data_IF_904965638847
#
_entry.id   IF_904965638847
#
_cell.length_a   1.000
_cell.length_b   1.000
_cell.length_c   1.000
_cell.angle_alpha   90.00
_cell.angle_beta   90.00
_cell.angle_gamma   90.00
#
_symmetry.space_group_name_H-M   'P 1'
#
loop_
_entity.id
_entity.type
_entity.pdbx_description
1 polymer ?
#
# COMPACT_ATOMS: atom_id res chain seq x y z
N UNK A 1 11.81 0.09 -22.29
CA UNK A 1 10.55 -0.77 -22.03
C UNK A 1 10.47 -1.44 -20.22
N UNK A 2 12.10 -2.12 -19.52
CA UNK A 2 12.35 -2.48 -18.85
C UNK A 2 11.50 -1.79 -17.15
N UNK A 3 12.22 -0.61 -17.72
CA UNK A 3 11.88 0.92 -16.40
C UNK A 3 10.07 0.88 -16.54
N UNK A 4 9.67 0.70 -17.38
CA UNK A 4 8.19 0.56 -17.79
C UNK A 4 7.29 0.06 -16.75
N UNK A 5 7.84 -1.62 -16.87
CA UNK A 5 6.98 -3.02 -16.49
C UNK A 5 7.54 -2.66 -15.16
N UNK A 6 8.73 -2.27 -14.41
CA UNK A 6 8.46 -2.07 -13.06
C UNK A 6 8.04 -1.13 -12.76
N UNK A 7 7.56 0.34 -12.95
CA UNK A 7 6.53 1.07 -12.89
C UNK A 7 5.40 0.95 -12.71
N UNK A 8 4.47 -0.05 -13.91
CA UNK A 8 3.50 -0.28 -13.68
C UNK A 8 3.05 -1.55 -12.33
N UNK A 9 4.55 -2.42 -12.64
CA UNK A 9 4.67 -3.38 -11.32
C UNK A 9 3.94 -2.36 -9.92
N UNK A 10 5.32 -1.28 -9.77
CA UNK A 10 5.10 -0.61 -8.42
C UNK A 10 3.77 0.01 -8.18
N UNK A 11 3.03 0.63 -9.57
CA UNK A 11 2.23 1.23 -9.04
C UNK A 11 0.56 0.14 -9.11
N UNK A 12 1.08 -0.65 -9.39
CA UNK A 12 -0.54 -2.11 -8.75
C UNK A 12 -0.21 -2.56 -7.66
N UNK A 13 1.25 -2.73 -7.28
CA UNK A 13 1.09 -3.19 -5.65
C UNK A 13 0.86 -2.20 -5.07
N UNK A 14 0.79 -1.01 -5.29
CA UNK A 14 0.94 0.49 -4.31
C UNK A 14 -0.80 0.21 -4.43
N UNK A 15 -1.71 0.56 -5.38
CA UNK A 15 -2.90 0.43 -5.57
C UNK A 15 -3.48 -0.88 -4.45
N UNK A 16 -2.84 -2.41 -4.50
CA UNK A 16 -3.65 -3.29 -3.72
C UNK A 16 -2.69 -3.03 -2.06
N UNK A 17 -1.83 -2.35 -1.76
CA UNK A 17 -1.36 -2.00 -0.48
C UNK A 17 -2.33 -0.91 0.05
N UNK A 18 -2.67 -0.21 -0.48
CA UNK A 18 -3.63 1.29 -0.30
C UNK A 18 -5.30 0.54 -0.09
N UNK A 19 -5.62 -0.67 -0.82
CA UNK A 19 -6.69 -1.10 -0.67
C UNK A 19 -6.99 -1.97 0.52
N UNK A 20 -5.78 -2.56 0.87
CA UNK A 20 -5.61 -3.33 2.17
C UNK A 20 -5.92 -2.78 3.25
N UNK A 21 -4.94 -1.29 3.19
CA UNK A 21 -4.81 -0.63 4.12
C UNK A 21 -6.47 0.20 4.07
N UNK A 22 -7.18 0.47 3.61
CA UNK A 22 -8.27 1.12 3.59
C UNK A 22 -9.31 -0.36 4.17
N UNK A 23 -8.78 -1.44 3.69
CA UNK A 23 -10.21 -2.45 4.05
C UNK A 23 -9.95 -2.73 5.77
N UNK A 24 -8.66 -2.17 6.19
CA UNK A 24 -8.44 -2.70 7.54
C UNK A 24 -8.60 -1.26 7.99
N UNK A 25 -8.29 -0.05 8.23
CA UNK A 25 -9.07 1.75 9.10
C UNK A 25 -10.63 1.22 8.99
N UNK A 26 -11.38 0.60 7.81
CA UNK A 26 -12.47 0.23 8.13
C UNK A 26 -13.11 -0.71 9.04
N UNK A 27 -12.40 -1.51 9.48
CA UNK A 27 -12.58 -2.75 10.40
C UNK A 27 -12.18 -2.36 11.70
N UNK A 28 -10.85 -1.45 11.72
CA UNK A 28 -10.43 -0.63 13.16
C UNK A 28 -11.59 0.18 13.62
N UNK A 29 -12.42 1.23 12.62
CA UNK A 29 -13.15 2.30 13.25
C UNK A 29 -14.53 1.11 13.62
N UNK A 30 -14.65 0.07 12.53
CA UNK A 30 -16.45 -0.49 13.56
C UNK A 30 -15.95 -1.21 14.59
N UNK A 31 -14.44 -1.51 14.96
CA UNK A 31 -13.90 -1.94 16.22
C UNK A 31 -13.98 -0.75 17.28
N UNK A 32 -13.78 0.12 17.24
CA UNK A 32 -13.74 1.31 17.97
C UNK A 32 -15.35 1.69 18.41
N UNK A 33 -15.51 1.75 16.96
CA UNK A 33 -17.09 2.26 17.05
C UNK A 33 -18.11 1.70 18.01
N UNK A 34 -17.70 0.10 17.91
CA UNK A 34 -18.15 -0.78 19.28
C UNK A 34 -17.78 -0.75 20.68
N UNK A 35 -16.16 -0.02 20.70
CA UNK A 35 -15.88 0.32 22.11
C UNK A 35 -16.60 2.11 22.65
N UNK A 36 -16.73 2.48 21.62
CA UNK A 36 -17.17 3.96 22.14
C UNK A 36 -18.90 3.63 22.55
N UNK A 37 -19.69 2.95 22.07
CA UNK A 37 -21.03 2.39 22.34
C UNK A 37 -21.07 1.27 23.41
N UNK A 38 -20.21 0.64 24.11
CA UNK A 38 -19.90 0.22 25.10
C UNK A 38 -19.65 1.35 26.31
N UNK A 39 -19.08 2.24 26.22
CA UNK A 39 -18.55 2.92 27.08
C UNK A 39 -19.47 3.93 26.97
N UNK A 40 -20.43 4.28 26.45
CA UNK A 40 -21.83 4.77 26.52
C UNK A 40 -22.45 4.03 27.44
N UNK A 41 -23.00 2.44 27.11
CA UNK A 41 -23.54 2.14 28.04
C UNK A 41 -23.46 2.14 29.23
N UNK A 42 -21.91 1.58 30.17
CA UNK A 42 -21.60 1.91 31.16
C UNK A 42 -21.28 2.82 31.89
N UNK A 43 -21.37 4.20 30.82
CA UNK A 43 -21.27 5.67 31.76
C UNK A 43 -22.93 5.93 32.35
N UNK A 44 -24.06 5.23 31.67
CA UNK A 44 -25.29 5.03 31.98
C UNK A 44 -26.32 4.32 32.86
N UNK A 45 -25.20 3.81 33.11
CA UNK A 45 -25.22 2.69 34.64
C UNK A 45 -23.92 3.04 35.43
N UNK A 46 -23.69 4.38 35.36
CA UNK A 46 -22.82 4.54 36.35
C UNK A 46 -21.79 4.25 36.55
N UNK A 47 -21.04 2.97 35.52
CA UNK A 47 -19.65 2.36 36.03
C UNK A 47 -17.96 2.62 35.38
N UNK A 48 -18.63 4.11 34.87
CA UNK A 48 -17.04 4.94 34.41
C UNK A 48 -17.88 6.47 34.82
N UNK A 49 -16.59 7.07 34.54
CA UNK A 49 -16.77 8.36 34.21
C UNK A 49 -17.16 8.83 32.75
N UNK A 50 -17.49 10.20 32.91
CA UNK A 50 -17.95 11.00 31.62
C UNK A 50 -16.27 11.32 30.69
N UNK A 51 -15.47 11.39 31.34
CA UNK A 51 -13.82 11.50 30.35
C UNK A 51 -13.66 10.38 29.51
N UNK A 52 -13.87 9.07 29.96
CA UNK A 52 -13.21 8.06 29.57
C UNK A 52 -14.65 7.87 28.39
N UNK A 53 -15.91 8.29 28.49
CA UNK A 53 -16.72 8.49 27.15
C UNK A 53 -15.88 8.99 26.07
N UNK A 54 -15.26 10.38 26.38
CA UNK A 54 -14.98 11.62 25.65
C UNK A 54 -13.77 10.98 24.95
N UNK A 55 -12.79 10.27 26.21
CA UNK A 55 -11.56 9.36 25.48
C UNK A 55 -12.03 8.61 24.35
N UNK A 56 -12.87 7.75 24.17
CA UNK A 56 -13.95 7.11 23.25
C UNK A 56 -14.28 7.22 22.25
N UNK A 57 -14.82 8.55 22.66
CA UNK A 57 -15.33 9.84 21.19
C UNK A 57 -14.53 10.08 20.51
N UNK A 58 -12.91 10.85 20.91
CA UNK A 58 -11.95 11.19 20.02
C UNK A 58 -11.43 9.98 19.58
N UNK A 59 -11.35 8.99 20.22
CA UNK A 59 -10.52 7.91 19.61
C UNK A 59 -11.86 7.26 18.75
N UNK A 60 -12.64 7.53 18.63
CA UNK A 60 -13.74 7.12 17.46
C UNK A 60 -13.67 8.04 16.08
N UNK A 61 -14.00 9.61 16.71
CA UNK A 61 -13.66 10.48 15.26
C UNK A 61 -12.00 10.44 14.75
N UNK A 62 -10.34 10.16 15.53
CA UNK A 62 -9.69 9.85 14.81
C UNK A 62 -9.50 8.61 13.89
N UNK A 63 -10.62 7.64 14.09
CA UNK A 63 -10.40 6.39 12.90
C UNK A 63 -11.68 7.00 12.29
N UNK A 64 -12.09 7.44 11.82
CA UNK A 64 -13.22 8.28 11.08
C UNK A 64 -12.02 9.32 9.86
N UNK A 65 -11.36 9.97 10.67
CA UNK A 65 -9.80 10.65 10.26
C UNK A 65 -9.00 10.29 9.03
N UNK A 66 -8.98 9.05 9.84
CA UNK A 66 -7.58 7.40 9.49
C UNK A 66 -8.64 7.14 7.75
N UNK A 67 -9.76 6.48 8.08
CA UNK A 67 -10.21 5.79 7.02
C UNK A 67 -10.55 7.08 5.82
N UNK A 68 -10.76 8.25 6.00
CA UNK A 68 -10.68 9.29 5.05
C UNK A 68 -9.27 9.38 4.48
N UNK A 69 -8.04 9.16 5.08
CA UNK A 69 -6.82 9.36 4.55
C UNK A 69 -6.60 8.01 3.85
N UNK A 70 -6.82 7.04 4.41
CA UNK A 70 -6.84 5.68 3.50
C UNK A 70 -7.66 5.84 2.13
N UNK A 71 -8.63 6.06 2.16
CA UNK A 71 -9.48 6.81 0.95
C UNK A 71 -9.33 7.25 0.06
N UNK A 72 -8.53 8.37 0.69
CA UNK A 72 -7.42 9.54 -0.41
C UNK A 72 -6.42 8.59 -1.28
N UNK A 73 -5.28 8.24 -0.48
CA UNK A 73 -4.47 7.50 -0.59
C UNK A 73 -4.68 6.53 -1.70
N UNK A 74 -5.71 5.56 -1.58
CA UNK A 74 -6.31 4.86 -2.60
C UNK A 74 -6.87 5.31 -3.79
N UNK A 75 -7.59 6.77 -3.52
CA UNK A 75 -7.81 7.32 -4.98
C UNK A 75 -6.52 7.59 -5.69
N UNK A 76 -5.51 8.30 -5.33
CA UNK A 76 -4.19 8.74 -5.47
C UNK A 76 -3.30 7.71 -6.69
N UNK A 77 -3.26 6.24 -5.69
CA UNK A 77 -2.58 5.21 -6.34
C UNK A 77 -3.80 4.90 -7.71
N UNK A 78 -4.72 5.22 -7.47
CA UNK A 78 -5.57 4.87 -9.03
C UNK A 78 -4.98 5.34 -9.90
N UNK A 79 -5.29 6.93 -9.39
CA UNK A 79 -4.64 8.17 -10.65
C UNK A 79 -3.30 7.82 -11.05
N UNK A 80 -2.50 7.28 -9.87
CA UNK A 80 -1.04 7.12 -11.02
C UNK A 80 -0.75 6.08 -11.72
N UNK A 81 -1.44 5.04 -11.20
CA UNK A 81 -1.89 3.76 -12.34
C UNK A 81 -2.23 4.16 -13.62
N UNK A 82 -3.65 4.51 -13.92
CA UNK A 82 -4.05 5.58 -14.93
C UNK A 82 -3.30 6.24 -15.57
N UNK A 83 -2.58 7.00 -14.73
CA UNK A 83 -1.56 7.93 -15.87
C UNK A 83 -0.49 7.10 -16.55
N UNK A 84 0.42 5.43 -15.61
CA UNK A 84 1.05 4.97 -16.83
C UNK A 84 0.90 4.04 -17.60
N UNK A 85 -1.33 3.55 -17.76
CA UNK A 85 -1.77 2.25 -18.42
C UNK A 85 -2.90 3.28 -19.05
N UNK A 86 -3.25 4.23 -18.96
CA UNK A 86 -4.37 5.06 -19.73
C UNK A 86 -6.01 4.08 -19.52
N UNK A 87 -5.43 3.08 -18.47
CA UNK A 87 -7.05 2.39 -18.41
C UNK A 87 -7.28 2.62 -16.81
N UNK A 88 -8.98 2.89 -16.13
CA UNK A 88 -9.19 2.47 -15.38
C UNK A 88 -9.87 1.27 -14.68
N UNK A 89 -8.88 -0.05 -14.02
CA UNK A 89 -8.98 -0.60 -13.62
C UNK A 89 -10.58 -0.91 -12.28
N UNK A 90 -11.41 -1.38 -12.79
CA UNK A 90 -12.63 -1.10 -11.57
C UNK A 90 -12.02 -2.00 -10.45
N UNK A 91 -11.54 -3.38 -11.30
CA UNK A 91 -10.93 -4.29 -9.38
C UNK A 91 -9.65 -5.11 -10.02
N UNK A 92 -8.70 -4.02 -9.38
CA UNK A 92 -7.48 -5.23 -9.48
C UNK A 92 -7.45 -6.74 -8.39
N UNK A 93 -7.24 -7.76 -9.61
CA UNK A 93 -6.83 -9.28 -8.65
C UNK A 93 -5.82 -9.43 -7.87
N UNK A 94 -6.47 -9.78 -7.00
CA UNK A 94 -5.53 -9.95 -5.83
C UNK A 94 -4.49 -11.06 -6.28
N UNK A 95 -2.54 -11.17 -5.70
CA UNK A 95 -2.07 -11.84 -6.15
C UNK A 95 -1.52 -13.15 -5.21
N UNK A 96 -1.37 -14.54 -6.29
CA UNK A 96 -1.76 -15.90 -5.80
C UNK A 96 -0.51 -15.98 -4.39
N UNK A 97 -1.61 -15.84 -3.03
CA UNK A 97 -0.73 -16.62 -1.68
C UNK A 97 0.32 -17.47 -2.27
N UNK A 98 -0.21 -18.64 -2.80
CA UNK A 98 0.69 -19.72 -3.43
C UNK A 98 1.87 -19.34 -4.28
N UNK A 99 2.74 -18.25 -4.80
CA UNK A 99 3.17 -17.99 -5.00
C UNK A 99 4.36 -18.90 -5.01
N UNK A 100 5.18 -19.49 -5.60
CA UNK A 100 6.49 -20.24 -5.08
C UNK A 100 7.78 -18.88 -5.48
N UNK A 101 8.26 -18.78 -4.14
CA UNK A 101 9.94 -17.97 -4.33
C UNK A 101 10.82 -18.96 -5.13
N UNK A 102 10.42 -18.49 -6.42
CA UNK A 102 11.97 -18.90 -7.18
C UNK A 102 13.16 -18.20 -6.95
N UNK A 103 14.47 -18.91 -6.60
CA UNK A 103 15.53 -18.26 -6.21
C UNK A 103 16.06 -17.59 -7.55
N UNK A 104 16.79 -16.79 -7.57
CA UNK A 104 17.62 -15.79 -8.49
C UNK A 104 18.54 -17.27 -9.04
N UNK A 105 18.79 -17.07 -10.43
CA UNK A 105 19.47 -18.30 -11.32
C UNK A 105 20.37 -17.22 -12.12
N UNK A 106 21.83 -17.19 -12.09
CA UNK A 106 22.38 -18.01 -10.99
C UNK A 106 22.88 -17.63 -10.01
N UNK A 107 22.68 -18.34 -8.81
CA UNK A 107 23.26 -17.93 -7.34
C UNK A 107 24.30 -17.52 -7.06
N UNK A 108 25.24 -17.54 -7.95
CA UNK A 108 26.29 -16.31 -7.53
C UNK A 108 26.30 -14.97 -8.05
N UNK A 109 26.69 -14.21 -6.96
CA UNK A 109 26.87 -12.48 -6.99
C UNK A 109 27.76 -12.04 -8.45
N UNK A 110 28.67 -12.55 -7.86
CA UNK A 110 29.99 -12.80 -9.81
C UNK A 110 29.01 -12.41 -10.60
N UNK A 111 28.67 -13.57 -11.22
CA UNK A 111 27.85 -14.07 -12.63
C UNK A 111 27.18 -12.89 -12.55
N UNK A 112 26.57 -12.09 -11.76
CA UNK A 112 25.73 -11.27 -11.50
C UNK A 112 25.87 -9.75 -11.69
N UNK A 113 27.22 -9.63 -11.14
CA UNK A 113 27.80 -8.66 -11.78
C UNK A 113 28.55 -8.73 -13.07
N UNK A 114 29.01 -9.90 -13.56
CA UNK A 114 29.46 -9.67 -14.94
C UNK A 114 28.29 -9.76 -15.93
N UNK A 115 27.42 -10.39 -15.71
CA UNK A 115 26.15 -10.14 -16.54
C UNK A 115 25.98 -8.35 -16.21
N UNK A 116 25.46 -7.83 -15.22
CA UNK A 116 25.61 -7.00 -15.33
C UNK A 116 26.71 -5.44 -16.13
N UNK A 117 28.01 -5.90 -16.08
CA UNK A 117 28.77 -5.26 -16.52
C UNK A 117 29.08 -5.48 -18.56
N UNK A 118 28.25 -6.29 -18.70
CA UNK A 118 27.77 -6.77 -20.05
C UNK A 118 27.00 -6.56 -20.52
N UNK A 119 25.57 -6.05 -19.55
CA UNK A 119 24.48 -6.15 -20.14
C UNK A 119 23.15 -5.26 -19.79
N UNK A 120 23.83 -4.15 -18.70
CA UNK A 120 23.28 -3.06 -18.23
C UNK A 120 22.88 -1.49 -19.16
N UNK A 121 21.92 -1.55 -19.91
CA UNK A 121 21.88 -0.20 -20.66
C UNK A 121 22.21 1.12 -20.39
N UNK A 122 22.23 1.18 -18.99
CA UNK A 122 22.56 2.68 -18.39
C UNK A 122 24.19 2.85 -18.45
N UNK A 123 24.74 1.67 -17.98
CA UNK A 123 26.60 1.56 -18.38
C UNK A 123 26.68 1.78 -20.20
N UNK A 124 25.94 0.75 -20.78
CA UNK A 124 26.34 1.33 -22.35
C UNK A 124 26.07 2.23 -22.82
N UNK A 125 24.94 3.18 -22.17
CA UNK A 125 24.35 4.48 -22.64
C UNK A 125 25.36 5.29 -21.98
N UNK A 126 25.94 5.00 -20.95
CA UNK A 126 27.06 6.29 -20.62
C UNK A 126 28.54 6.03 -20.90
N UNK A 127 28.59 4.54 -21.71
CA UNK A 127 29.66 4.92 -22.24
C UNK A 127 30.34 4.82 -24.05
N UNK A 128 28.98 4.91 -24.23
CA UNK A 128 27.85 5.65 -25.73
C UNK A 128 28.89 7.04 -25.61
N UNK A 129 28.25 7.81 -24.32
CA UNK A 129 27.98 8.96 -24.02
C UNK A 129 29.75 9.57 -24.06
N UNK A 130 30.31 8.87 -23.62
CA UNK A 130 31.75 9.06 -23.37
C UNK A 130 32.82 9.15 -24.99
N UNK A 131 31.99 8.43 -25.84
CA UNK A 131 32.78 8.41 -27.29
C UNK A 131 32.75 9.30 -28.25
N UNK A 132 31.21 10.30 -27.86
CA UNK A 132 30.70 11.33 -28.77
C UNK A 132 31.61 12.64 -28.23
#
# INVERSE_FOLDING_TARGET
>A
EQDLMVRVCNAYFDVLAAQDTLESEQAARTAIEKQLDQARKRYEVGLIAITDVQEAQAAFDQSIASEISAKRSLATTKELLREITDSYPEELQKPNTNMPLIMPNPQSENEWVNTALQQNLNLLSAQVGTEI
#
